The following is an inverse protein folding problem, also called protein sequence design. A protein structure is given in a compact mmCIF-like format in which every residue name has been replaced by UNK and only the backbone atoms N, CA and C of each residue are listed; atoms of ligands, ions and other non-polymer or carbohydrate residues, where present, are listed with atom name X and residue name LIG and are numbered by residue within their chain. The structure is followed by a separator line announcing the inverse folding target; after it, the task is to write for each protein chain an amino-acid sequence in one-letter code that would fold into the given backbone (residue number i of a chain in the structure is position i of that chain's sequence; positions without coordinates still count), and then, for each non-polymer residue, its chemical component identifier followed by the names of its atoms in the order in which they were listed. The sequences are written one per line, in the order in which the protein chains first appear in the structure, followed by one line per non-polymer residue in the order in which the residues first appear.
data_IF_334156431459
#
_entry.id   IF_334156431459
#
_cell.length_a   1.000
_cell.length_b   1.000
_cell.length_c   1.000
_cell.angle_alpha   90.00
_cell.angle_beta   90.00
_cell.angle_gamma   90.00
#
_symmetry.space_group_name_H-M   'P 1'
#
loop_
_entity.id
_entity.type
_entity.pdbx_description
1 polymer ?
#
# COMPACT_ATOMS: atom_id res chain seq x y z
N UNK A 1 23.24 -0.97 27.76
CA UNK A 1 22.93 0.80 27.94
C UNK A 1 21.82 0.89 27.36
N UNK A 2 20.87 1.81 28.56
CA UNK A 2 19.55 2.23 28.03
C UNK A 2 19.63 3.41 27.31
N UNK A 3 18.71 3.01 26.12
CA UNK A 3 18.73 4.63 25.12
C UNK A 3 17.28 5.10 25.66
N UNK A 4 17.35 6.51 26.15
CA UNK A 4 16.43 7.51 26.49
C UNK A 4 15.71 8.00 25.23
N UNK A 5 14.68 7.66 25.39
CA UNK A 5 14.03 8.19 23.94
C UNK A 5 13.30 10.08 24.34
N UNK A 6 13.67 10.99 23.83
CA UNK A 6 13.21 11.76 24.10
C UNK A 6 12.87 12.72 22.91
N UNK A 7 11.51 12.39 22.24
CA UNK A 7 10.64 13.07 21.55
C UNK A 7 9.66 12.71 20.77
N UNK A 8 9.32 13.04 19.72
CA UNK A 8 7.33 12.75 19.11
C UNK A 8 7.29 11.98 18.47
N UNK A 9 6.68 10.95 18.59
CA UNK A 9 6.34 9.72 17.46
C UNK A 9 5.42 10.22 16.52
N UNK A 10 5.80 10.64 15.04
CA UNK A 10 5.05 11.10 13.94
C UNK A 10 4.60 9.67 12.90
N UNK A 11 3.44 9.72 13.03
CA UNK A 11 2.99 8.34 12.63
C UNK A 11 3.09 8.65 11.28
N UNK A 12 3.90 8.71 10.27
CA UNK A 12 3.77 8.55 8.95
C UNK A 12 3.11 7.33 8.54
N UNK A 13 2.21 7.58 7.24
CA UNK A 13 1.43 7.01 6.60
C UNK A 13 2.20 6.67 5.21
N UNK A 14 3.17 6.60 5.15
CA UNK A 14 4.26 6.42 4.17
C UNK A 14 4.05 6.96 2.84
N UNK A 15 2.41 7.71 3.14
CA UNK A 15 2.37 8.61 1.77
C UNK A 15 3.59 9.18 1.24
N UNK A 16 4.39 9.32 1.57
CA UNK A 16 5.77 10.28 0.85
C UNK A 16 6.95 9.54 1.20
N UNK A 17 6.63 8.01 0.96
CA UNK A 17 7.83 7.19 0.36
C UNK A 17 7.23 6.67 -0.75
N UNK A 18 8.55 5.91 -1.90
CA UNK A 18 8.33 5.27 -2.84
C UNK A 18 8.05 4.11 -2.86
N UNK A 19 6.86 3.70 -1.91
CA UNK A 19 7.20 2.06 -1.75
C UNK A 19 8.40 1.19 -1.16
N UNK A 20 8.62 0.21 -0.63
CA UNK A 20 9.13 -0.84 -0.45
C UNK A 20 8.36 -1.90 -1.78
N UNK A 21 8.75 -2.82 -2.38
CA UNK A 21 8.87 -3.41 -3.32
C UNK A 21 9.41 -4.99 -2.02
N UNK A 22 8.36 -5.31 -1.63
CA UNK A 22 7.99 -6.56 -0.74
C UNK A 22 7.74 -7.90 -1.59
N UNK A 23 9.03 -9.09 -1.57
CA UNK A 23 8.53 -9.74 -2.16
C UNK A 23 7.32 -11.12 -1.18
N UNK A 24 6.37 -11.93 -2.16
CA UNK A 24 5.27 -12.52 -2.03
C UNK A 24 6.01 -13.02 -0.36
N UNK A 25 6.93 -14.06 -0.20
CA UNK A 25 7.49 -14.59 0.91
C UNK A 25 7.92 -13.58 2.10
N UNK A 26 8.07 -12.24 2.18
CA UNK A 26 8.20 -11.53 3.24
C UNK A 26 6.72 -10.95 3.80
N UNK A 27 7.30 -10.69 5.35
CA UNK A 27 6.15 -10.34 6.28
C UNK A 27 6.16 -8.71 5.80
N UNK A 28 4.92 -8.14 5.86
CA UNK A 28 4.54 -6.37 5.74
C UNK A 28 4.52 -6.40 7.13
N UNK A 29 5.36 -5.15 7.14
CA UNK A 29 5.47 -4.48 8.19
C UNK A 29 4.26 -3.24 8.34
N UNK A 30 4.06 -3.27 10.26
CA UNK A 30 3.18 -2.11 10.15
C UNK A 30 3.19 -0.90 9.39
N UNK A 31 2.61 -0.19 9.19
CA UNK A 31 2.58 1.18 8.48
C UNK A 31 3.59 1.50 7.44
N UNK A 32 3.64 -0.18 6.50
CA UNK A 32 4.54 0.00 5.58
C UNK A 32 3.47 0.89 3.90
N UNK A 33 4.61 0.81 2.92
CA UNK A 33 4.03 1.10 2.14
C UNK A 33 4.55 0.22 0.82
N UNK A 34 3.84 -0.54 0.19
CA UNK A 34 4.10 -1.84 -0.74
C UNK A 34 3.95 -1.11 -2.40
N UNK A 35 4.74 -1.74 -3.26
CA UNK A 35 3.59 -2.13 -4.30
C UNK A 35 3.33 -3.60 -4.61
N UNK A 36 2.08 -3.66 -5.41
CA UNK A 36 1.55 -4.95 -5.45
C UNK A 36 0.73 -4.70 -6.48
N UNK A 37 -0.48 -5.71 -6.61
CA UNK A 37 -0.77 -6.42 -7.81
C UNK A 37 -2.13 -6.62 -7.93
N UNK A 38 -3.29 -5.64 -8.66
CA UNK A 38 -4.67 -6.40 -8.39
C UNK A 38 -5.36 -6.95 -9.75
N UNK A 39 -5.66 -7.65 -9.59
CA UNK A 39 -6.45 -8.45 -10.87
C UNK A 39 -8.07 -7.72 -11.09
N UNK A 40 -8.49 -7.32 -12.23
CA UNK A 40 -10.08 -7.00 -12.77
C UNK A 40 -9.74 -6.93 -13.83
N UNK A 41 -11.22 -6.96 -14.53
CA UNK A 41 -12.12 -6.90 -15.40
C UNK A 41 -11.20 -5.44 -16.31
N UNK A 42 -11.76 -5.65 -17.75
CA UNK A 42 -11.42 -4.29 -18.66
C UNK A 42 -12.55 -3.16 -18.15
N UNK A 43 -13.50 -3.56 -18.33
CA UNK A 43 -14.55 -2.78 -17.61
C UNK A 43 -14.49 -2.35 -16.54
N UNK A 44 -13.95 -2.89 -15.32
CA UNK A 44 -13.64 -2.99 -13.57
C UNK A 44 -12.76 -1.72 -13.71
N UNK A 45 -11.60 -1.94 -14.45
CA UNK A 45 -10.47 -1.36 -14.83
C UNK A 45 -10.73 0.57 -15.15
N UNK A 46 -11.63 0.30 -15.79
CA UNK A 46 -11.68 1.77 -16.40
C UNK A 46 -12.83 2.27 -15.76
N UNK A 47 -13.53 1.87 -14.93
CA UNK A 47 -14.14 2.35 -13.82
C UNK A 47 -13.15 2.46 -12.65
N UNK A 48 -12.40 1.94 -12.06
CA UNK A 48 -11.49 2.01 -11.27
C UNK A 48 -10.73 3.26 -11.24
N UNK A 49 -9.65 3.31 -12.55
CA UNK A 49 -9.01 4.42 -12.45
C UNK A 49 -9.71 6.38 -13.16
N UNK A 50 -11.00 5.99 -13.02
CA UNK A 50 -12.14 6.97 -13.11
C UNK A 50 -12.28 7.27 -11.82
N UNK A 51 -12.96 5.95 -10.60
CA UNK A 51 -13.67 6.75 -9.60
C UNK A 51 -12.71 6.07 -8.28
N UNK A 52 -11.66 5.22 -8.49
CA UNK A 52 -10.71 4.62 -7.75
C UNK A 52 -11.61 3.38 -6.92
N UNK A 53 -10.94 3.02 -6.00
CA UNK A 53 -11.44 1.58 -5.96
C UNK A 53 -12.73 1.28 -5.17
N UNK A 54 -13.60 0.20 -4.86
CA UNK A 54 -15.03 0.23 -4.08
C UNK A 54 -14.28 -0.96 -3.77
N UNK A 55 -14.75 -1.25 -2.18
CA UNK A 55 -14.35 -2.58 -1.44
C UNK A 55 -15.28 -3.54 -2.04
N UNK A 56 -14.84 -4.88 -1.92
CA UNK A 56 -15.53 -6.10 -2.49
C UNK A 56 -16.99 -5.86 -1.05
N UNK A 57 -17.86 -6.50 -1.34
CA UNK A 57 -18.77 -6.74 -0.17
C UNK A 57 -18.22 -7.79 0.73
N UNK A 58 -17.41 -8.91 -0.06
CA UNK A 58 -16.71 -10.17 0.95
C UNK A 58 -15.51 -10.60 0.54
N UNK A 59 -15.59 -11.65 1.14
CA UNK A 59 -14.51 -12.79 0.52
C UNK A 59 -13.72 -13.29 1.68
N UNK A 60 -12.89 -14.17 2.06
CA UNK A 60 -12.16 -15.02 2.80
C UNK A 60 -11.94 -13.94 4.21
N UNK A 61 -11.35 -13.07 3.95
CA UNK A 61 -10.71 -11.72 5.03
C UNK A 61 -12.25 -10.54 4.91
N UNK A 62 -13.32 -10.98 4.47
CA UNK A 62 -14.43 -10.40 4.45
C UNK A 62 -13.81 -8.99 3.68
N UNK A 63 -14.99 -7.94 4.07
CA UNK A 63 -14.73 -7.11 2.67
C UNK A 63 -13.26 -5.58 2.82
N UNK A 64 -13.43 -5.66 0.97
CA UNK A 64 -11.82 -4.67 1.23
C UNK A 64 -11.73 -5.15 -0.47
N UNK A 65 -10.47 -4.37 -0.50
CA UNK A 65 -9.75 -4.52 -1.94
C UNK A 65 -8.49 -5.39 -1.53
N UNK A 66 -8.59 -6.52 -2.52
CA UNK A 66 -7.79 -7.97 -2.31
C UNK A 66 -6.42 -7.73 -3.31
N UNK A 67 -5.58 -7.64 -2.51
CA UNK A 67 -4.32 -7.23 -3.74
C UNK A 67 -2.92 -8.69 -3.11
N UNK A 68 -2.05 -8.55 -3.61
CA UNK A 68 -0.91 -9.69 -4.03
C UNK A 68 0.08 -9.36 -4.17
N UNK A 69 1.41 -8.97 -3.28
CA UNK A 69 2.60 -9.15 -4.04
C UNK A 69 2.73 -10.14 -4.94
N UNK A 70 2.54 -11.35 -5.27
CA UNK A 70 2.36 -12.18 -6.36
C UNK A 70 1.49 -11.46 -7.52
N UNK A 71 2.47 -11.32 -8.95
CA UNK A 71 1.75 -10.89 -9.95
C UNK A 71 1.04 -11.78 -10.51
N UNK A 72 1.84 -13.21 -10.59
CA UNK A 72 0.88 -14.48 -11.20
C UNK A 72 -0.41 -14.41 -10.61
N UNK A 73 -0.64 -14.69 -9.46
CA UNK A 73 -1.52 -14.47 -8.09
C UNK A 73 -2.75 -13.30 -8.98
N UNK A 74 -2.36 -11.91 -8.62
CA UNK A 74 -3.26 -11.45 -9.60
C UNK A 74 -3.61 -11.74 -10.48
N UNK A 75 -3.05 -12.18 -11.97
CA UNK A 75 -3.64 -12.24 -12.93
C UNK A 75 -4.41 -13.63 -13.43
N UNK A 76 -4.44 -14.05 -12.49
CA UNK A 76 -5.73 -15.03 -12.67
C UNK A 76 -6.93 -14.81 -12.19
N UNK A 77 -7.10 -13.32 -11.48
CA UNK A 77 -8.57 -12.56 -11.38
C UNK A 77 -8.84 -11.08 -12.41
N UNK A 78 -10.18 -11.26 -12.24
CA UNK A 78 -11.26 -12.31 -11.67
C UNK A 78 -11.55 -13.72 -12.32
N UNK A 79 -11.56 -14.58 -11.03
CA UNK A 79 -12.14 -16.26 -11.17
C UNK A 79 -13.25 -16.41 -12.41
N UNK A 80 -12.55 -17.65 -13.30
CA UNK A 80 -14.11 -18.06 -14.08
C UNK A 80 -13.74 -16.81 -15.18
N UNK A 81 -13.60 -15.35 -15.23
CA UNK A 81 -13.68 -14.33 -16.78
C UNK A 81 -12.75 -15.02 -17.82
N UNK A 82 -12.66 -14.68 -19.07
CA UNK A 82 -12.15 -14.88 -19.89
C UNK A 82 -10.46 -14.24 -19.93
N UNK A 83 -8.98 -15.18 -20.04
CA UNK A 83 -8.57 -14.48 -20.29
C UNK A 83 -8.72 -13.25 -21.08
N UNK A 84 -9.00 -12.82 -22.17
CA UNK A 84 -8.66 -11.85 -22.95
C UNK A 84 -9.45 -10.53 -22.20
N UNK A 85 -10.37 -10.63 -20.76
CA UNK A 85 -11.14 -9.80 -20.27
C UNK A 85 -10.05 -9.41 -19.29
N UNK A 86 -8.85 -9.55 -18.80
CA UNK A 86 -7.99 -10.08 -17.28
C UNK A 86 -7.31 -8.54 -17.63
N UNK A 87 -7.23 -7.97 -16.45
CA UNK A 87 -6.03 -6.64 -16.50
C UNK A 87 -5.66 -6.84 -15.02
N UNK A 88 -4.31 -6.73 -15.11
CA UNK A 88 -3.46 -6.42 -13.58
C UNK A 88 -3.46 -5.20 -13.28
N UNK A 89 -3.41 -4.60 -12.50
CA UNK A 89 -2.89 -3.69 -12.13
C UNK A 89 -1.43 -3.55 -11.64
N UNK A 90 -0.72 -2.63 -11.06
CA UNK A 90 0.43 -2.44 -10.27
C UNK A 90 -0.42 -1.40 -9.23
N UNK A 91 -0.48 -1.52 -7.94
CA UNK A 91 -1.02 -0.69 -6.64
C UNK A 91 0.22 -0.38 -5.85
N UNK A 92 -0.11 0.52 -5.54
CA UNK A 92 0.91 1.53 -4.45
C UNK A 92 -0.14 1.34 -3.16
N UNK A 93 -0.06 0.52 -2.18
CA UNK A 93 -0.79 0.26 -0.88
C UNK A 93 -0.42 0.49 0.52
N UNK A 94 -0.67 1.35 0.88
CA UNK A 94 -0.36 2.06 2.84
C UNK A 94 -1.38 1.26 3.60
N UNK A 95 -0.46 -0.46 3.75
CA UNK A 95 -1.06 -1.22 4.50
C UNK A 95 -1.50 -0.71 6.07
N UNK A 96 -1.09 -0.26 6.61
CA UNK A 96 -1.30 0.58 8.06
C UNK A 96 -0.63 -0.69 8.86
N UNK A 97 -1.81 -0.77 9.90
CA UNK A 97 -2.18 -1.68 11.16
C UNK A 97 -2.12 -3.22 10.45
N UNK A 98 -1.37 -3.99 10.49
CA UNK A 98 -1.50 -5.11 9.64
C UNK A 98 -2.25 -6.89 10.70
N UNK A 99 -3.17 -6.97 9.79
CA UNK A 99 -3.50 -8.43 10.90
C UNK A 99 -3.36 -9.97 10.66
N UNK A 100 -2.45 -10.34 10.83
CA UNK A 100 -1.62 -11.67 10.14
C UNK A 100 -3.25 -12.63 10.51
N UNK A 101 -3.29 -13.36 9.25
CA UNK A 101 -4.46 -14.33 9.61
C UNK A 101 -3.98 -15.73 8.63
N UNK A 102 -3.44 -16.29 9.27
CA UNK A 102 -2.72 -17.84 9.31
C UNK A 102 -3.16 -19.56 9.64
N UNK A 103 -4.40 -19.18 10.19
CA UNK A 103 -5.52 -20.22 10.46
C UNK A 103 -6.91 -20.35 9.67
N UNK A 104 -7.26 -21.33 9.10
CA UNK A 104 -9.07 -21.06 8.74
C UNK A 104 -9.58 -20.78 9.91
N UNK A 105 -11.05 -20.27 10.36
CA UNK A 105 -11.51 -19.72 11.88
C UNK A 105 -10.77 -18.84 12.08
N UNK A 106 -9.78 -18.49 11.96
CA UNK A 106 -9.16 -17.34 12.62
C UNK A 106 -10.71 -16.43 13.28
N UNK A 107 -9.87 -15.86 14.60
CA UNK A 107 -11.40 -15.03 15.55
C UNK A 107 -11.50 -13.87 14.83
N UNK A 108 -10.22 -13.57 14.18
CA UNK A 108 -10.82 -12.12 13.73
C UNK A 108 -10.55 -12.02 11.71
N UNK A 109 -10.36 -13.51 11.27
CA UNK A 109 -10.95 -13.33 10.06
C UNK A 109 -11.64 -12.26 9.16
N UNK A 110 -12.85 -12.10 9.94
CA UNK A 110 -13.58 -11.30 9.16
C UNK A 110 -14.21 -9.82 9.64
N UNK A 111 -13.50 -9.74 11.00
CA UNK A 111 -13.90 -8.44 11.70
C UNK A 111 -12.58 -7.62 11.91
N UNK A 112 -11.51 -8.17 11.69
CA UNK A 112 -10.26 -7.23 11.99
C UNK A 112 -10.23 -5.56 11.52
N UNK A 113 -10.71 -5.30 10.53
CA UNK A 113 -11.07 -3.53 10.44
C UNK A 113 -11.88 -3.65 11.65
N UNK A 114 -12.88 -3.84 12.21
CA UNK A 114 -13.62 -3.64 12.93
C UNK A 114 -13.00 -3.19 14.87
N UNK A 115 -11.82 -3.96 14.81
CA UNK A 115 -10.57 -4.32 15.86
C UNK A 115 -9.61 -3.40 15.34
N UNK A 116 -9.57 -2.68 14.51
CA UNK A 116 -8.70 -1.21 14.29
C UNK A 116 -7.63 -1.49 13.22
N UNK A 117 -7.41 -2.72 12.78
CA UNK A 117 -6.43 -2.68 11.95
C UNK A 117 -7.06 -2.44 10.20
N UNK A 118 -5.91 -2.18 9.94
CA UNK A 118 -6.16 -1.29 7.92
C UNK A 118 -6.24 -2.80 7.32
N UNK A 119 -5.44 -3.58 7.56
CA UNK A 119 -5.12 -4.83 6.19
C UNK A 119 -5.21 -5.87 7.21
N UNK A 120 -5.51 -6.98 6.75
CA UNK A 120 -5.68 -8.13 6.80
C UNK A 120 -4.77 -8.89 5.85
N UNK A 121 -3.69 -9.95 6.54
CA UNK A 121 -2.83 -10.57 5.55
C UNK A 121 -2.61 -12.37 5.77
N UNK A 122 -2.69 -12.76 4.57
CA UNK A 122 -2.48 -13.92 4.79
C UNK A 122 -1.07 -14.33 4.63
N UNK A 123 -0.50 -15.02 5.14
CA UNK A 123 1.18 -15.38 4.44
C UNK A 123 1.38 -16.38 3.72
N UNK A 124 2.05 -16.57 3.08
CA UNK A 124 1.78 -17.80 2.11
C UNK A 124 2.30 -19.23 2.97
N UNK A 125 1.97 -20.12 2.11
CA UNK A 125 2.55 -21.71 3.14
C UNK A 125 1.90 -21.76 4.19
N UNK A 126 1.12 -20.50 4.94
CA UNK A 126 0.61 -21.44 6.25
C UNK A 126 -0.53 -22.22 6.23
N UNK A 127 -0.81 -23.13 5.67
CA UNK A 127 -1.71 -24.23 5.43
C UNK A 127 -2.90 -24.36 5.82
N UNK A 128 -3.42 -22.66 5.75
CA UNK A 128 -4.90 -22.53 5.15
C UNK A 128 -5.69 -23.31 4.23
N UNK A 129 -6.50 -23.94 4.14
CA UNK A 129 -7.58 -25.11 3.17
C UNK A 129 -8.47 -23.80 2.77
N UNK A 130 -8.76 -22.57 3.20
CA UNK A 130 -9.32 -21.89 2.57
C UNK A 130 -8.32 -21.17 1.38
N UNK A 131 -7.03 -21.19 1.43
CA UNK A 131 -5.96 -20.89 0.30
C UNK A 131 -5.55 -21.72 -0.47
N UNK A 132 -5.71 -22.83 -0.97
CA UNK A 132 -4.97 -24.20 -1.41
C UNK A 132 -3.91 -23.79 -2.15
N UNK A 133 -4.00 -22.70 -2.86
CA UNK A 133 -2.60 -22.20 -3.89
C UNK A 133 -1.19 -21.93 -2.82
N UNK A 134 -1.64 -21.66 -1.64
CA UNK A 134 -0.55 -21.25 -0.52
C UNK A 134 0.01 -20.06 -0.67
N UNK A 135 -1.17 -19.28 -1.58
CA UNK A 135 0.05 -17.79 -1.94
C UNK A 135 -0.77 -16.78 -0.97
N UNK A 136 0.24 -15.71 -0.77
CA UNK A 136 0.00 -14.90 0.19
C UNK A 136 -1.24 -13.96 -0.39
N UNK A 137 -1.88 -13.75 0.46
CA UNK A 137 -3.11 -12.54 0.18
C UNK A 137 -3.59 -11.15 1.36
N UNK A 138 -3.31 -9.50 1.01
CA UNK A 138 -3.86 -8.92 1.38
C UNK A 138 -4.97 -7.98 1.34
N UNK A 139 -5.65 -7.84 2.27
CA UNK A 139 -7.02 -7.72 2.09
C UNK A 139 -6.92 -5.83 2.80
N UNK A 140 -7.25 -5.02 2.36
CA UNK A 140 -7.20 -3.43 2.35
C UNK A 140 -8.44 -2.97 2.83
N UNK A 141 -9.03 -2.65 3.83
CA UNK A 141 -10.35 -1.94 4.32
C UNK A 141 -10.82 -0.71 3.52
N UNK A 142 -9.89 0.15 3.68
CA UNK A 142 -10.00 1.93 3.00
C UNK A 142 -9.79 1.84 0.98
N UNK A 143 -10.42 1.79 0.46
CA UNK A 143 -9.71 1.80 -0.59
C UNK A 143 -8.70 3.13 -1.11
N UNK A 144 -9.06 3.81 -0.22
CA UNK A 144 -8.03 5.35 -0.16
C UNK A 144 -6.62 4.79 -0.19
N UNK A 145 -6.57 3.75 0.62
CA UNK A 145 -5.25 3.26 0.99
C UNK A 145 -4.53 2.42 -0.31
N UNK A 146 -5.01 2.23 -1.44
CA UNK A 146 -5.18 2.14 -2.35
C UNK A 146 -5.07 2.36 -3.75
N UNK A 147 -3.45 2.84 -4.12
CA UNK A 147 -3.63 3.91 -5.40
C UNK A 147 -3.08 3.06 -6.31
N UNK A 148 -3.59 3.00 -8.31
CA UNK A 148 -3.33 2.55 -9.18
C UNK A 148 -2.17 2.96 -9.80
N UNK A 149 -1.06 2.56 -9.44
CA UNK A 149 0.08 3.68 -9.88
C UNK A 149 0.88 2.86 -11.42
N UNK A 150 -0.29 1.80 -11.90
CA UNK A 150 0.92 1.54 -13.49
C UNK A 150 -0.51 -0.03 -14.04
N UNK A 151 -0.50 -0.09 -15.05
CA UNK A 151 -1.13 -1.22 -15.72
C UNK A 151 0.28 -2.41 -15.63
N UNK A 152 0.17 -3.23 -14.92
CA UNK A 152 1.10 -4.41 -14.97
C UNK A 152 0.97 -5.44 -16.19
N UNK A 153 0.13 -5.75 -16.45
CA UNK A 153 -0.74 -6.27 -17.35
C UNK A 153 -1.81 -6.10 -18.24
N UNK A 154 -2.32 -6.30 -19.32
CA UNK A 154 -3.29 -6.39 -20.54
C UNK A 154 -3.33 -7.52 -21.58
N UNK A 155 -4.59 -7.74 -21.88
CA UNK A 155 -4.70 -8.71 -23.02
C UNK A 155 -4.20 -8.37 -24.22
N UNK A 156 -4.41 -7.23 -24.60
CA UNK A 156 -3.27 -6.62 -25.68
C UNK A 156 -3.09 -5.26 -25.43
N UNK A 157 -2.05 -4.93 -26.94
CA UNK A 157 -1.75 -3.44 -26.67
C UNK A 157 -2.26 -2.72 -26.81
N UNK A 158 -3.84 -2.32 -27.34
CA UNK A 158 -4.30 -1.19 -27.63
C UNK A 158 -4.99 -0.89 -25.87
N UNK A 159 -5.83 -2.30 -25.67
CA UNK A 159 -6.44 -2.07 -23.97
C UNK A 159 -5.55 -1.24 -22.96
N UNK A 160 -3.80 -1.85 -23.36
CA UNK A 160 -2.98 -1.49 -22.48
C UNK A 160 -2.71 0.51 -22.54
N UNK A 161 -2.87 0.19 -23.95
CA UNK A 161 -2.39 2.10 -24.27
C UNK A 161 -3.37 2.55 -23.80
N UNK A 162 -4.46 2.72 -23.65
CA UNK A 162 -6.40 3.33 -23.82
C UNK A 162 -6.15 3.50 -22.11
N UNK A 163 -5.50 2.34 -21.10
CA UNK A 163 -5.99 2.34 -19.51
C UNK A 163 -4.95 3.60 -19.20
N UNK A 164 -3.62 3.15 -19.66
CA UNK A 164 -2.17 3.84 -19.67
C UNK A 164 -2.45 5.85 -19.65
N UNK A 165 -3.65 5.43 -20.81
CA UNK A 165 -4.27 6.87 -21.38
C UNK A 165 -4.70 7.42 -20.21
N UNK A 166 -5.60 6.59 -19.83
CA UNK A 166 -6.91 7.46 -19.00
C UNK A 166 -6.45 7.34 -17.54
N UNK A 167 -5.44 6.79 -17.04
CA UNK A 167 -4.81 6.88 -15.71
C UNK A 167 -3.59 7.79 -16.09
N UNK A 168 -2.48 8.38 -17.04
CA UNK A 168 -2.08 9.50 -16.77
C UNK A 168 -3.21 10.64 -16.81
N UNK A 169 -4.17 10.76 -17.65
CA UNK A 169 -5.11 11.70 -17.34
C UNK A 169 -6.15 12.10 -16.11
N UNK A 170 -6.27 10.88 -15.88
CA UNK A 170 -6.54 11.23 -13.82
C UNK A 170 -5.78 11.70 -12.81
N UNK A 171 -4.50 11.34 -13.13
CA UNK A 171 -2.71 11.87 -12.62
C UNK A 171 -2.94 13.62 -13.20
N UNK A 172 -2.98 13.59 -13.80
CA UNK A 172 -3.23 15.20 -14.14
C UNK A 172 -4.02 16.59 -13.74
N UNK A 173 -5.58 15.78 -13.81
CA UNK A 173 -7.08 16.50 -12.87
C UNK A 173 -6.14 16.17 -11.26
N UNK A 174 -5.28 15.18 -10.92
CA UNK A 174 -4.91 15.42 -9.62
C UNK A 174 -4.03 16.80 -9.42
N UNK A 175 -2.91 16.80 -10.34
CA UNK A 175 -1.69 17.43 -10.24
C UNK A 175 -2.44 18.98 -10.40
N UNK A 176 -3.30 19.59 -11.07
CA UNK A 176 -4.23 20.77 -11.21
C UNK A 176 -4.07 21.51 -9.90
N UNK A 177 -4.37 20.91 -8.72
CA UNK A 177 -4.33 21.27 -7.47
C UNK A 177 -3.23 21.69 -6.93
N UNK A 178 -2.32 20.92 -6.86
CA UNK A 178 -1.43 20.72 -6.01
C UNK A 178 0.41 21.54 -6.66
N UNK A 179 0.39 22.66 -7.79
CA UNK A 179 1.25 22.85 -8.21
C UNK A 179 2.60 23.55 -7.20
N UNK A 180 3.44 22.55 -6.84
CA UNK A 180 4.29 22.74 -6.47
C UNK A 180 5.53 21.80 -6.33
N UNK A 181 6.77 22.57 -6.84
CA UNK A 181 8.53 21.13 -7.24
C UNK A 181 8.26 20.20 -6.02
N UNK A 182 8.77 19.08 -6.41
CA UNK A 182 8.54 17.97 -5.59
C UNK A 182 9.95 18.24 -4.42
N UNK A 183 10.04 19.46 -3.61
CA UNK A 183 11.07 19.43 -2.83
C UNK A 183 11.52 18.36 -1.73
N UNK A 184 12.20 17.02 -1.93
CA UNK A 184 13.07 15.80 -1.09
C UNK A 184 13.64 16.76 0.17
N UNK A 185 13.03 16.36 1.37
CA UNK A 185 13.59 17.19 2.72
C UNK A 185 15.12 16.20 3.18
N UNK A 186 16.26 16.84 2.89
CA UNK A 186 17.71 16.48 3.38
C UNK A 186 17.69 15.50 4.30
N UNK A 187 17.11 15.78 5.59
CA UNK A 187 17.04 15.26 6.69
C UNK A 187 16.17 13.47 6.77
N UNK A 188 14.96 13.86 6.69
CA UNK A 188 13.74 12.77 6.80
C UNK A 188 13.77 12.11 5.35
N UNK A 189 14.77 12.46 4.34
CA UNK A 189 14.45 11.75 2.78
C UNK A 189 12.98 11.93 2.53
N UNK A 190 11.96 12.53 2.88
CA UNK A 190 10.05 12.75 2.35
C UNK A 190 10.46 13.68 1.49
N UNK A 191 9.31 13.57 0.54
CA UNK A 191 8.80 14.64 -0.48
C UNK A 191 7.61 15.36 0.42
N UNK A 192 8.25 16.90 0.67
CA UNK A 192 7.29 17.89 0.74
C UNK A 192 5.97 17.70 0.12
N UNK A 193 4.88 17.30 0.87
CA UNK A 193 3.30 17.74 0.90
C UNK A 193 3.05 19.22 1.18
N UNK A 194 1.78 18.90 0.48
CA UNK A 194 0.86 20.99 0.81
C UNK A 194 0.24 20.48 2.03
N UNK A 195 0.79 21.29 3.02
CA UNK A 195 0.10 21.17 5.04
C UNK A 195 1.27 20.41 4.96
N UNK A 196 2.24 19.97 4.88
CA UNK A 196 3.04 19.16 5.57
C UNK A 196 4.75 19.85 5.36
N UNK A 197 4.61 20.85 6.16
CA UNK A 197 6.20 21.88 6.18
C UNK A 197 7.12 20.56 7.07
N UNK A 198 8.22 21.11 6.29
CA UNK A 198 9.65 20.06 7.10
C UNK A 198 10.46 21.33 8.06
N UNK A 199 10.17 20.94 9.25
CA UNK A 199 10.77 22.07 10.26
C UNK A 199 11.80 21.56 10.74
N UNK A 200 13.03 22.11 10.14
CA UNK A 200 14.36 21.49 10.48
C UNK A 200 14.67 22.15 12.63
N UNK A 201 15.47 21.05 12.85
CA UNK A 201 15.17 21.27 14.84
C UNK A 201 16.38 20.97 15.15
N UNK A 202 17.09 21.55 16.47
CA UNK A 202 17.68 20.98 16.88
C UNK A 202 17.26 19.51 17.60
N UNK A 203 17.76 18.22 17.70
CA UNK A 203 17.45 17.73 18.74
C UNK A 203 17.85 18.18 20.40
N UNK A 204 16.85 17.59 21.23
CA UNK A 204 16.94 18.30 23.02
C UNK A 204 18.53 17.61 22.98
N UNK A 205 18.70 16.65 23.05
CA UNK A 205 19.60 15.62 23.62
C UNK A 205 21.07 15.77 22.94
N UNK A 206 21.31 15.31 21.74
CA UNK A 206 22.70 15.57 21.04
C UNK A 206 22.83 16.29 20.35
N UNK A 207 21.88 17.52 19.72
CA UNK A 207 22.15 18.81 19.53
C UNK A 207 22.15 18.78 17.81
N UNK A 208 22.16 17.18 17.16
CA UNK A 208 21.92 17.18 15.84
C UNK A 208 20.76 17.65 15.14
N UNK A 209 21.00 18.10 13.83
CA UNK A 209 19.69 18.71 13.37
C UNK A 209 18.82 17.72 12.64
N UNK A 210 17.54 17.22 13.37
CA UNK A 210 16.43 16.60 12.92
C UNK A 210 15.48 17.23 12.01
N UNK A 211 14.37 16.67 11.63
CA UNK A 211 13.18 16.94 11.12
C UNK A 211 12.14 16.62 11.80
N UNK A 212 11.27 17.11 12.04
CA UNK A 212 9.85 16.98 13.08
C UNK A 212 9.34 15.72 12.14
N UNK A 213 9.43 15.97 10.66
CA UNK A 213 8.59 14.47 10.17
C UNK A 213 9.66 13.17 9.98
N UNK A 214 10.30 12.96 10.90
CA UNK A 214 11.29 12.15 10.88
C UNK A 214 10.45 10.65 11.59
N UNK A 215 11.21 9.17 11.29
CA UNK A 215 10.27 7.91 12.08
C UNK A 215 11.09 8.23 13.13
N UNK A 216 12.01 8.48 13.71
CA UNK A 216 13.21 8.08 14.40
C UNK A 216 14.07 8.95 14.58
N UNK A 217 14.72 9.34 15.72
CA UNK A 217 15.96 10.05 15.76
C UNK A 217 16.81 9.07 16.93
N UNK A 218 18.32 8.63 16.45
CA UNK A 218 18.83 7.93 17.78
C UNK A 218 19.89 8.74 18.17
N UNK A 219 19.85 9.13 19.35
CA UNK A 219 20.87 9.82 19.85
C UNK A 219 22.09 8.85 19.86
N UNK A 220 23.43 9.22 18.87
CA UNK A 220 24.59 9.05 19.41
C UNK A 220 25.19 8.70 21.16
N UNK A 221 25.23 7.89 21.54
CA UNK A 221 25.56 8.41 22.80
C UNK A 221 26.52 9.29 23.17
N UNK A 222 26.71 10.08 23.50
CA UNK A 222 27.97 11.30 24.15
C UNK A 222 29.21 10.65 24.20
N UNK A 223 29.81 10.85 24.07
CA UNK A 223 31.17 9.56 24.60
C UNK A 223 31.45 10.36 26.16
#
# INVERSE_FOLDING_TARGET
MSVKFSGWEVVDDGASFAGVELGASQTPQNRGVYSMYHGTSIASARIIIANGFKPSTGGMLGKGVYVSRDKKKAAHYPLRSNPSDRVVFEVRVRVGRVKRIDKDNHPMQLNWSTKGYNTAWVPPNCGMRSVPSGLEEDCVFDPKRVKVIGIANAPNATIKAELQQLLAKSSKKHRRGSGAAVDVCSLCKRKTQQGSTHIKQQCWSCGQNICILMSKHFCSAKP
#
